data_IF_727284941219
#
_entry.id   IF_727284941219
#
_cell.length_a   1.000
_cell.length_b   1.000
_cell.length_c   1.000
_cell.angle_alpha   90.00
_cell.angle_beta   90.00
_cell.angle_gamma   90.00
#
_symmetry.space_group_name_H-M   'P 1'
#
loop_
_entity.id
_entity.type
_entity.pdbx_description
1 polymer ?
#
# COMPACT_ATOMS: atom_id res chain seq x y z
N UNK A 1 -2.24 6.63 -2.60
CA UNK A 1 -1.75 8.19 -2.80
C UNK A 1 -0.44 7.99 -3.78
N UNK A 2 -0.92 9.07 -5.11
CA UNK A 2 0.42 9.38 -5.88
C UNK A 2 1.83 9.99 -5.06
N UNK A 3 2.66 9.27 -4.74
CA UNK A 3 4.33 9.50 -3.68
C UNK A 3 5.29 10.25 -4.83
N UNK A 4 4.64 9.75 -5.94
CA UNK A 4 5.77 10.00 -6.83
C UNK A 4 7.44 10.10 -6.84
N UNK A 5 7.37 8.46 -5.96
CA UNK A 5 8.87 8.34 -5.17
C UNK A 5 8.98 6.58 -5.30
N UNK A 6 9.99 6.35 -5.42
CA UNK A 6 10.18 4.15 -5.43
C UNK A 6 10.45 3.78 -4.16
N UNK A 7 10.22 3.24 -3.76
CA UNK A 7 10.57 2.16 -2.39
C UNK A 7 10.30 1.07 -2.59
N UNK A 8 11.09 0.25 -1.95
CA UNK A 8 11.21 -1.64 -2.12
C UNK A 8 9.51 -2.07 -0.89
N UNK A 9 9.45 -0.97 -0.24
CA UNK A 9 8.43 -1.22 0.84
C UNK A 9 7.07 -1.45 0.19
N UNK A 10 6.84 -0.86 -1.55
CA UNK A 10 5.57 -1.11 -1.77
C UNK A 10 5.97 -1.74 -3.57
N UNK A 11 6.75 -2.44 -3.33
CA UNK A 11 7.02 -3.19 -4.58
C UNK A 11 7.99 -2.68 -5.84
N UNK A 12 8.29 -1.19 -5.45
CA UNK A 12 9.36 -0.99 -6.21
C UNK A 12 10.49 -1.81 -6.26
N UNK A 13 11.24 -1.81 -7.63
CA UNK A 13 12.56 -2.89 -7.52
C UNK A 13 14.02 -2.01 -6.98
N UNK A 14 13.37 -0.86 -6.86
CA UNK A 14 14.37 0.23 -6.37
C UNK A 14 13.61 1.12 -5.24
N UNK A 15 14.89 1.57 -4.50
CA UNK A 15 14.15 2.72 -3.95
C UNK A 15 15.07 3.94 -4.03
N UNK A 16 14.54 5.11 -4.13
CA UNK A 16 15.33 6.18 -4.44
C UNK A 16 14.57 7.43 -3.15
N UNK A 17 15.30 8.29 -3.43
CA UNK A 17 16.00 9.54 -2.08
C UNK A 17 14.18 10.20 -1.82
N UNK A 18 13.24 9.88 -2.82
CA UNK A 18 11.82 10.47 -1.91
C UNK A 18 10.82 9.17 -1.85
N UNK A 19 11.35 8.24 -1.62
CA UNK A 19 10.49 6.75 -1.12
C UNK A 19 11.63 6.74 0.27
N UNK A 20 12.62 6.65 0.16
CA UNK A 20 13.35 6.36 1.72
C UNK A 20 13.16 7.74 2.57
N UNK A 21 12.81 9.03 2.37
CA UNK A 21 11.98 9.73 2.96
C UNK A 21 10.80 9.54 3.68
N UNK A 22 10.02 9.33 2.48
CA UNK A 22 8.29 8.84 2.82
C UNK A 22 8.28 7.57 3.34
N UNK A 23 9.15 6.88 3.18
CA UNK A 23 8.99 5.30 4.48
C UNK A 23 9.14 5.49 5.65
N UNK A 24 10.51 6.33 5.78
CA UNK A 24 11.20 6.94 7.20
C UNK A 24 9.54 8.01 7.88
N UNK A 25 9.04 8.61 7.13
CA UNK A 25 7.71 9.39 7.18
C UNK A 25 6.41 8.29 8.13
N UNK A 26 6.46 7.31 7.25
CA UNK A 26 5.58 6.31 7.54
C UNK A 26 5.78 5.31 8.67
N UNK A 27 7.02 5.33 9.00
CA UNK A 27 6.98 4.49 9.98
C UNK A 27 7.27 5.30 11.48
N UNK A 28 7.60 6.27 11.29
CA UNK A 28 7.48 7.32 12.41
C UNK A 28 6.39 7.79 13.06
N UNK A 29 4.99 7.53 11.85
CA UNK A 29 3.93 8.27 12.39
C UNK A 29 2.72 6.79 12.42
N UNK A 30 3.65 5.35 12.88
CA UNK A 30 2.62 4.21 13.23
C UNK A 30 1.47 4.17 11.79
N UNK A 31 1.69 4.23 10.37
CA UNK A 31 1.30 4.24 9.50
C UNK A 31 1.96 2.81 9.23
N UNK A 32 1.14 1.85 8.11
CA UNK A 32 1.21 0.81 7.45
C UNK A 32 1.12 0.41 5.94
N UNK A 33 2.37 0.34 5.33
CA UNK A 33 2.06 0.32 3.85
C UNK A 33 1.26 -1.31 3.10
N UNK A 34 -0.19 -0.93 2.85
CA UNK A 34 -0.64 -2.12 2.63
C UNK A 34 -0.91 -2.63 0.93
N UNK A 35 -0.27 -1.86 0.07
CA UNK A 35 0.47 -2.30 -0.85
C UNK A 35 0.52 -3.51 -1.53
N UNK A 36 0.04 -4.70 -2.58
CA UNK A 36 0.63 -5.80 -2.32
C UNK A 36 1.23 -6.09 -4.01
N UNK A 37 2.67 -7.03 -4.42
CA UNK A 37 2.84 -7.20 -5.21
C UNK A 37 1.76 -7.85 -6.52
N UNK A 38 1.08 -7.15 -6.74
CA UNK A 38 0.53 -7.15 -8.02
C UNK A 38 0.72 -6.65 -9.44
N UNK A 39 2.43 -5.71 -9.23
CA UNK A 39 3.00 -5.20 -10.51
C UNK A 39 2.53 -3.37 -10.52
N UNK A 40 3.68 -2.89 -11.79
CA UNK A 40 3.06 -1.60 -11.56
C UNK A 40 2.13 -0.74 -11.24
N UNK A 41 2.01 0.29 -10.59
CA UNK A 41 0.35 1.42 -10.44
C UNK A 41 0.24 2.47 -11.54
N UNK A 42 1.76 2.51 -12.43
CA UNK A 42 1.73 3.42 -13.35
C UNK A 42 2.46 2.77 -14.51
N UNK A 43 2.16 3.40 -16.22
CA UNK A 43 2.66 2.33 -17.15
C UNK A 43 2.48 3.61 -17.96
N UNK A 44 3.18 4.25 -18.58
CA UNK A 44 3.75 5.29 -19.68
C UNK A 44 4.53 4.77 -20.76
N UNK A 45 4.79 6.10 -21.38
CA UNK A 45 5.07 5.51 -22.68
C UNK A 45 6.84 5.60 -22.69
N UNK A 46 7.19 5.86 -21.63
CA UNK A 46 8.94 5.69 -20.94
C UNK A 46 8.76 4.88 -20.06
N UNK A 47 7.95 3.38 -19.62
CA UNK A 47 8.12 2.87 -19.13
C UNK A 47 7.06 2.88 -18.11
N UNK A 48 7.02 1.95 -16.80
CA UNK A 48 5.91 1.30 -15.61
C UNK A 48 7.01 1.88 -14.23
N UNK A 49 6.67 2.21 -13.25
CA UNK A 49 6.55 2.67 -12.23
C UNK A 49 5.84 1.78 -11.18
N UNK A 50 5.87 2.09 -9.52
CA UNK A 50 5.21 2.01 -8.67
C UNK A 50 5.45 3.22 -7.61
N UNK A 51 4.82 4.06 -8.45
CA UNK A 51 4.51 5.35 -7.73
C UNK A 51 3.23 5.58 -6.83
N UNK A 52 2.28 4.66 -6.72
CA UNK A 52 1.12 5.19 -5.57
C UNK A 52 0.69 4.37 -4.99
N UNK A 53 1.01 4.30 -3.52
CA UNK A 53 1.43 4.20 -2.17
C UNK A 53 -0.46 3.96 -1.43
N UNK A 54 -0.63 2.96 -0.68
CA UNK A 54 -1.66 3.02 0.20
C UNK A 54 -1.41 2.66 1.44
N UNK A 55 -1.61 3.73 2.62
CA UNK A 55 -1.11 3.46 4.28
C UNK A 55 -2.61 3.59 4.51
N UNK A 56 -1.94 2.82 5.88
CA UNK A 56 -3.00 2.58 6.51
C UNK A 56 -2.87 3.12 8.53
N UNK A 57 -3.49 3.39 9.57
CA UNK A 57 -3.34 3.47 10.42
C UNK A 57 -3.61 2.18 11.01
N UNK A 58 -2.85 1.71 12.47
CA UNK A 58 -3.24 0.91 13.08
C UNK A 58 -4.64 0.26 12.97
N UNK A 59 -5.70 1.17 13.12
CA UNK A 59 -6.87 0.97 13.98
C UNK A 59 -7.61 0.16 12.43
N UNK A 60 -7.45 0.32 11.21
CA UNK A 60 -8.08 0.12 10.23
C UNK A 60 -7.13 -1.21 9.47
N UNK A 61 -5.64 -1.79 10.33
CA UNK A 61 -4.87 -3.00 9.78
C UNK A 61 -5.78 -4.14 9.20
N UNK A 62 -6.51 -4.29 10.45
CA UNK A 62 -7.34 -5.83 10.27
C UNK A 62 -8.44 -5.38 9.45
N UNK A 63 -8.86 -4.41 9.21
CA UNK A 63 -10.38 -4.29 8.56
C UNK A 63 -10.00 -3.99 7.60
N UNK A 64 -8.66 -3.98 6.58
CA UNK A 64 -8.23 -3.91 4.94
C UNK A 64 -8.30 -4.81 4.65
N UNK A 65 -8.70 -4.96 2.98
CA UNK A 65 -8.32 -6.25 2.49
C UNK A 65 -8.33 -5.99 1.06
N UNK A 66 -8.08 -7.93 0.10
CA UNK A 66 -8.39 -7.03 -1.15
C UNK A 66 -7.65 -6.49 -2.51
N UNK A 67 -6.47 -5.75 -1.73
CA UNK A 67 -5.88 -4.68 -1.96
C UNK A 67 -5.36 -5.38 -3.78
N UNK A 68 -5.48 -5.03 -4.49
CA UNK A 68 -5.51 -5.34 -6.10
C UNK A 68 -5.28 -3.69 -7.11
N UNK A 69 -4.82 -4.31 -8.28
CA UNK A 69 -4.54 -3.96 -9.08
C UNK A 69 -6.32 -4.19 -10.39
N UNK A 70 -7.61 -3.59 -10.49
CA UNK A 70 -8.18 -4.22 -11.28
C UNK A 70 -7.78 -4.14 -13.09
N UNK A 71 -8.07 -5.60 -13.43
CA UNK A 71 -7.59 -5.71 -14.88
C UNK A 71 -8.25 -5.02 -16.16
N UNK A 72 -9.62 -4.07 -15.61
CA UNK A 72 -10.07 -3.18 -16.77
C UNK A 72 -8.83 -2.01 -16.97
N UNK A 73 -8.48 -1.85 -18.10
CA UNK A 73 -8.41 -0.45 -18.62
C UNK A 73 -9.02 0.78 -18.15
N UNK A 74 -8.03 1.91 -17.80
CA UNK A 74 -8.58 3.16 -18.06
C UNK A 74 -8.25 3.94 -19.22
N UNK A 75 -8.26 4.82 -19.41
CA UNK A 75 -7.34 5.92 -20.74
C UNK A 75 -6.45 6.80 -19.52
N UNK A 76 -5.97 6.55 -18.71
CA UNK A 76 -5.23 6.71 -17.94
C UNK A 76 -3.84 5.99 -17.59
N UNK A 77 -2.48 6.57 -17.63
CA UNK A 77 -1.39 5.70 -17.33
C UNK A 77 -1.39 5.35 -16.51
N UNK A 78 -2.05 6.09 -15.25
CA UNK A 78 -1.93 5.52 -14.10
C UNK A 78 -3.05 4.27 -13.86
N UNK A 79 -2.67 3.10 -13.31
CA UNK A 79 -3.67 2.30 -13.08
C UNK A 79 -4.52 2.14 -11.78
N UNK A 80 -6.10 2.22 -11.64
CA UNK A 80 -7.15 2.06 -10.79
C UNK A 80 -6.20 1.06 -9.28
N UNK A 81 -6.34 1.00 -8.61
CA UNK A 81 -6.05 0.41 -6.81
C UNK A 81 -7.31 0.66 -6.35
N UNK A 82 -8.17 -0.87 -6.05
CA UNK A 82 -8.75 -1.17 -5.38
C UNK A 82 -8.70 -2.33 -4.23
N UNK A 83 -9.52 -1.50 -2.85
CA UNK A 83 -9.22 -2.52 -2.02
C UNK A 83 -10.43 -2.60 -1.20
N UNK A 84 -10.84 -3.37 -0.20
CA UNK A 84 -12.14 -3.21 0.69
C UNK A 84 -12.00 -2.78 2.02
N UNK A 85 -13.10 -2.41 2.26
CA UNK A 85 -13.06 -1.67 3.77
C UNK A 85 -13.92 -1.99 4.59
N UNK A 86 -13.59 -3.03 5.83
CA UNK A 86 -14.91 -4.11 6.66
C UNK A 86 -15.24 -2.51 7.36
N UNK A 87 -16.17 -2.28 7.80
CA UNK A 87 -16.69 -1.36 8.14
C UNK A 87 -17.87 -2.27 9.77
N UNK A 88 -17.15 -2.85 10.08
CA UNK A 88 -18.03 -3.82 11.23
C UNK A 88 -18.09 -2.69 12.30
N UNK A 89 -19.41 -2.64 13.19
CA UNK A 89 -19.21 -1.93 14.12
C UNK A 89 -18.63 -1.91 15.60
N UNK A 90 -17.76 -2.51 15.49
CA UNK A 90 -16.26 -3.61 16.44
C UNK A 90 -17.23 -3.46 17.88
N UNK A 91 -17.48 -4.09 18.53
CA UNK A 91 -17.48 -4.54 20.24
C UNK A 91 -16.33 -4.56 20.68
N UNK A 92 -15.76 -4.28 21.44
CA UNK A 92 -13.80 -3.55 22.00
C UNK A 92 -13.58 -4.97 21.62
N UNK A 93 -11.96 -5.14 21.39
CA UNK A 93 -11.19 -6.62 20.89
C UNK A 93 -10.86 -7.27 22.17
N UNK A 94 -11.56 -8.41 21.72
CA UNK A 94 -11.07 -9.95 23.01
C UNK A 94 -9.76 -10.11 22.48
N UNK A 95 -8.67 -9.77 23.52
CA UNK A 95 -7.29 -10.92 23.97
C UNK A 95 -7.52 -12.37 23.00
N UNK A 96 -6.35 -12.14 22.34
CA UNK A 96 -5.88 -13.35 21.74
C UNK A 96 -5.52 -13.90 20.57
N UNK A 97 -6.06 -13.58 19.11
CA UNK A 97 -6.46 -14.41 18.22
C UNK A 97 -5.23 -13.75 16.92
N UNK A 98 -4.18 -14.48 16.45
CA UNK A 98 -3.04 -13.97 16.00
C UNK A 98 -3.26 -14.78 14.02
N UNK A 99 -3.92 -13.90 13.19
CA UNK A 99 -3.79 -14.10 11.68
C UNK A 99 -2.84 -13.29 11.31
N UNK A 100 -1.47 -14.50 10.61
CA UNK A 100 -0.54 -13.40 10.26
C UNK A 100 -0.16 -13.40 8.90
N UNK A 101 -0.18 -11.22 8.91
CA UNK A 101 0.10 -10.92 7.09
C UNK A 101 1.13 -10.97 7.19
N UNK A 102 1.70 -10.96 5.72
CA UNK A 102 3.39 -11.02 5.64
C UNK A 102 3.44 -9.55 5.70
N UNK A 103 3.88 -8.99 7.14
CA UNK A 103 4.33 -7.11 7.64
C UNK A 103 5.38 -7.32 7.10
N UNK A 104 5.72 -6.20 5.95
CA UNK A 104 6.52 -5.62 5.99
C UNK A 104 6.81 -4.00 6.20
N UNK A 105 7.62 -4.42 7.99
CA UNK A 105 7.62 -3.05 8.45
C UNK A 105 8.67 -2.24 7.50
N UNK A 106 8.44 -1.03 6.92
CA UNK A 106 9.17 0.16 6.61
C UNK A 106 10.03 0.16 8.13
N UNK A 107 11.83 -0.23 7.45
CA UNK A 107 13.02 -0.09 8.44
C UNK A 107 13.49 1.42 8.15
#
# INVERSE_FOLDING_TARGET
MDANGKSETWFSPLSDSRGIKLTEFISTRNLFVINEDCGPTFCGSQGSSYIDVTVVGTDLLEDVSCWHLPTYDSLSDHKSIEFEVILDPHPPPKKGENCTFHLKKAN
#
